data_IF_165824933734
#
_entry.id   IF_165824933734
#
_cell.length_a   1.000
_cell.length_b   1.000
_cell.length_c   1.000
_cell.angle_alpha   90.00
_cell.angle_beta   90.00
_cell.angle_gamma   90.00
#
_symmetry.space_group_name_H-M   'P 1'
#
loop_
_entity.id
_entity.type
_entity.pdbx_description
1 polymer ?
#
# COMPACT_ATOMS: atom_id res chain seq x y z
N UNK A 1 7.48 -20.65 14.91
CA UNK A 1 7.72 -19.59 13.95
C UNK A 1 6.77 -19.81 13.11
N UNK A 2 5.62 -18.21 12.89
CA UNK A 2 4.72 -18.04 12.68
C UNK A 2 4.12 -18.44 11.20
N UNK A 3 3.21 -19.19 10.86
CA UNK A 3 2.85 -18.95 9.37
C UNK A 3 2.78 -18.65 8.19
N UNK A 4 2.42 -18.51 7.02
CA UNK A 4 2.48 -17.74 5.73
C UNK A 4 0.76 -16.99 6.34
N UNK A 5 0.03 -18.00 6.04
CA UNK A 5 -1.58 -17.29 6.81
C UNK A 5 -1.47 -16.64 8.18
N UNK A 6 -0.85 -16.87 9.42
CA UNK A 6 -1.16 -16.11 10.37
C UNK A 6 0.06 -14.52 10.18
N UNK A 7 0.96 -14.81 9.19
CA UNK A 7 1.02 -13.21 8.72
C UNK A 7 0.57 -12.45 7.81
N UNK A 8 -0.37 -13.17 7.04
CA UNK A 8 -1.38 -12.51 6.05
C UNK A 8 -2.16 -11.93 6.68
N UNK A 9 -2.88 -12.46 7.67
CA UNK A 9 -3.64 -11.92 8.85
C UNK A 9 -3.21 -10.69 9.90
N UNK A 10 -1.63 -10.70 10.31
CA UNK A 10 -1.82 -9.87 10.81
C UNK A 10 -1.31 -8.81 9.71
N UNK A 11 -0.82 -8.77 8.36
CA UNK A 11 -0.87 -7.98 7.58
C UNK A 11 -1.58 -7.09 7.45
N UNK A 12 -2.93 -8.04 7.05
CA UNK A 12 -4.52 -7.43 6.66
C UNK A 12 -4.83 -6.29 7.72
N UNK A 13 -4.54 -6.83 8.76
CA UNK A 13 -4.81 -5.14 9.74
C UNK A 13 -4.33 -3.69 9.49
N UNK A 14 -3.43 -4.11 8.72
CA UNK A 14 -2.05 -2.98 7.93
C UNK A 14 -2.50 -2.50 6.72
N UNK A 15 -3.43 -3.74 5.87
CA UNK A 15 -3.56 -3.54 4.60
C UNK A 15 -3.92 -1.81 4.73
N UNK A 16 -3.78 -0.41 3.74
CA UNK A 16 -4.37 0.30 4.07
C UNK A 16 -5.74 0.83 3.53
N UNK A 17 -6.67 1.01 4.87
CA UNK A 17 -8.28 1.10 4.23
C UNK A 17 -8.22 1.94 3.57
N UNK A 18 -9.04 2.07 2.65
CA UNK A 18 -9.05 2.63 0.86
C UNK A 18 -8.39 2.82 0.04
N UNK A 19 -7.20 1.03 0.02
CA UNK A 19 -6.27 0.96 -0.94
C UNK A 19 -6.87 0.17 -2.00
N UNK A 20 -6.90 1.49 -3.14
CA UNK A 20 -7.55 0.29 -4.33
C UNK A 20 -6.73 -0.88 -4.83
N UNK A 21 -7.58 -1.56 -5.16
CA UNK A 21 -7.24 -2.82 -6.05
C UNK A 21 -8.08 -3.56 -7.12
N UNK A 22 -7.08 -3.79 -7.70
CA UNK A 22 -7.93 -4.71 -9.10
C UNK A 22 -8.34 -6.19 -8.87
N UNK A 23 -9.34 -6.85 -8.88
CA UNK A 23 -10.06 -7.61 -8.80
C UNK A 23 -11.03 -8.42 -9.51
N UNK A 24 -10.94 -9.75 -9.87
CA UNK A 24 -12.15 -10.66 -10.31
C UNK A 24 -13.08 -10.56 -10.31
N UNK A 25 -14.54 -10.06 -10.43
CA UNK A 25 -15.90 -10.70 -10.50
C UNK A 25 -16.08 -11.41 -11.08
N UNK A 26 -16.96 -12.84 -10.41
CA UNK A 26 -17.23 -13.87 -11.18
C UNK A 26 -18.69 -14.02 -10.81
N UNK A 27 -19.50 -14.15 -11.62
CA UNK A 27 -20.80 -14.31 -11.40
C UNK A 27 -21.27 -15.66 -11.42
N UNK A 28 -21.70 -16.15 -10.60
CA UNK A 28 -22.06 -17.63 -10.82
C UNK A 28 -23.67 -17.93 -11.53
N UNK A 29 -24.37 -16.69 -11.53
CA UNK A 29 -25.57 -17.02 -12.00
C UNK A 29 -25.50 -16.88 -13.71
N UNK A 30 -23.98 -15.44 -14.28
CA UNK A 30 -24.10 -15.46 -15.54
C UNK A 30 -23.38 -15.76 -16.39
N UNK A 31 -22.36 -16.65 -15.32
CA UNK A 31 -20.90 -17.07 -15.97
C UNK A 31 -20.32 -16.29 -16.02
N UNK A 32 -20.23 -15.13 -15.89
CA UNK A 32 -19.55 -13.48 -16.20
C UNK A 32 -18.59 -13.52 -15.51
N UNK A 33 -17.42 -13.37 -16.01
CA UNK A 33 -16.15 -12.49 -15.32
C UNK A 33 -15.98 -10.86 -16.19
N UNK A 34 -15.07 -10.43 -14.88
CA UNK A 34 -15.12 -8.76 -15.24
C UNK A 34 -13.93 -8.78 -14.22
N UNK A 35 -12.88 -7.61 -14.42
CA UNK A 35 -12.08 -6.86 -13.86
C UNK A 35 -12.79 -5.81 -13.43
N UNK A 36 -12.86 -5.65 -12.14
CA UNK A 36 -13.01 -4.32 -11.57
C UNK A 36 -12.29 -3.30 -10.45
N UNK A 37 -12.06 -2.25 -10.44
CA UNK A 37 -11.41 -1.50 -9.52
C UNK A 37 -12.38 -1.08 -8.25
N UNK A 38 -12.08 -1.41 -7.13
CA UNK A 38 -12.48 -0.67 -5.65
C UNK A 38 -11.88 -0.85 -4.87
N UNK A 39 -12.29 -0.50 -3.45
CA UNK A 39 -11.50 0.49 -2.00
C UNK A 39 -11.71 -0.70 -1.73
N UNK A 40 -10.69 -1.20 -0.79
CA UNK A 40 -10.14 -2.46 0.45
C UNK A 40 -11.29 -1.28 1.42
N UNK A 41 -12.36 -2.09 1.93
CA UNK A 41 -12.93 -1.58 3.01
C UNK A 41 -12.63 -2.36 4.67
N UNK A 42 -12.50 -3.77 4.62
CA UNK A 42 -12.06 -4.70 5.41
C UNK A 42 -12.02 -5.92 4.92
N UNK A 43 -11.28 -6.80 6.23
CA UNK A 43 -11.70 -8.05 6.02
C UNK A 43 -12.20 -8.35 6.67
N UNK A 44 -12.99 -9.88 6.27
CA UNK A 44 -14.36 -10.21 6.91
C UNK A 44 -13.76 -12.42 7.04
N UNK A 45 -13.91 -12.66 8.45
CA UNK A 45 -13.81 -14.16 8.65
C UNK A 45 -14.98 -14.31 7.86
N UNK A 46 -15.27 -15.76 7.08
CA UNK A 46 -16.23 -16.41 6.64
C UNK A 46 -16.51 -17.45 7.43
N UNK A 47 -17.35 -18.47 7.38
CA UNK A 47 -17.41 -19.45 8.10
C UNK A 47 -16.54 -20.87 7.27
N UNK A 48 -15.88 -21.86 8.08
CA UNK A 48 -14.75 -22.55 7.40
C UNK A 48 -13.82 -22.11 7.73
N UNK A 49 -13.17 -20.97 8.55
CA UNK A 49 -12.01 -20.66 8.50
C UNK A 49 -11.07 -19.68 7.46
N UNK A 50 -12.21 -19.23 6.57
CA UNK A 50 -11.76 -18.43 5.10
C UNK A 50 -11.98 -17.41 5.54
N UNK A 51 -10.80 -16.41 4.94
CA UNK A 51 -10.47 -15.11 4.99
C UNK A 51 -11.12 -14.22 3.72
N UNK A 52 -12.07 -13.27 3.39
CA UNK A 52 -12.44 -12.78 2.22
C UNK A 52 -12.04 -10.98 2.72
N UNK A 53 -12.21 -10.40 1.79
CA UNK A 53 -11.88 -9.01 1.39
C UNK A 53 -13.17 -8.40 0.82
N UNK A 54 -13.41 -7.49 2.00
CA UNK A 54 -14.54 -6.46 1.39
C UNK A 54 -13.81 -5.20 0.86
N UNK A 55 -14.28 -5.21 -0.60
CA UNK A 55 -14.22 -3.99 -1.52
C UNK A 55 -15.48 -3.69 -1.84
N UNK A 56 -15.50 -2.26 -2.03
CA UNK A 56 -16.52 -1.11 -2.43
C UNK A 56 -16.15 -1.30 -3.67
N UNK A 57 -17.65 -1.73 -4.80
CA UNK A 57 -17.75 -1.83 -5.97
C UNK A 57 -18.36 -0.68 -5.91
N UNK A 58 -18.76 0.40 -5.82
CA UNK A 58 -20.13 1.62 -6.17
C UNK A 58 -21.01 1.12 -5.90
N UNK A 59 -21.67 -0.07 -5.75
CA UNK A 59 -22.74 -0.59 -5.28
C UNK A 59 -23.16 -0.44 -3.82
N UNK A 60 -24.50 -0.42 -3.29
CA UNK A 60 -24.54 -0.08 -2.00
C UNK A 60 -24.40 -1.40 -1.43
N UNK A 61 -23.51 -2.41 -2.08
CA UNK A 61 -23.14 -3.63 -1.19
C UNK A 61 -21.77 -3.74 -2.07
N UNK A 62 -21.42 -3.71 -0.95
CA UNK A 62 -19.94 -4.53 -1.40
C UNK A 62 -19.37 -5.79 -1.65
N UNK A 63 -18.32 -6.19 -2.41
CA UNK A 63 -18.10 -7.62 -3.26
C UNK A 63 -16.95 -8.21 -1.99
N UNK A 64 -17.44 -9.65 -2.28
CA UNK A 64 -16.51 -10.63 -0.82
C UNK A 64 -15.58 -11.13 -1.65
N UNK A 65 -14.39 -11.07 -1.59
CA UNK A 65 -13.09 -11.63 -2.55
C UNK A 65 -12.23 -12.40 -2.00
N UNK A 66 -11.93 -13.39 -2.32
CA UNK A 66 -10.68 -13.96 -1.91
C UNK A 66 -9.24 -13.41 -2.03
N UNK A 67 -8.27 -12.94 -1.01
CA UNK A 67 -7.16 -12.49 -1.25
C UNK A 67 -6.61 -12.97 -2.35
N UNK A 68 -6.82 -14.43 -2.61
CA UNK A 68 -5.84 -14.70 -4.02
C UNK A 68 -5.87 -13.97 -5.35
N UNK A 69 -7.52 -13.84 -5.41
CA UNK A 69 -8.59 -13.23 -6.58
C UNK A 69 -8.23 -11.05 -6.66
N UNK A 70 -7.60 -10.57 -5.56
CA UNK A 70 -7.17 -9.50 -5.44
C UNK A 70 -5.64 -8.80 -6.10
N UNK A 71 -5.50 -7.96 -6.44
CA UNK A 71 -4.12 -6.92 -6.55
C UNK A 71 -4.18 -6.10 -5.91
N UNK A 72 -3.48 -5.50 -5.15
CA UNK A 72 -3.43 -4.09 -5.01
C UNK A 72 -2.43 -3.57 -5.82
N UNK A 73 -3.17 -1.94 -5.54
CA UNK A 73 -2.39 -0.95 -6.40
C UNK A 73 -1.72 0.04 -5.74
N UNK A 74 -0.08 -0.25 -6.08
CA UNK A 74 0.81 0.31 -5.22
C UNK A 74 1.66 1.06 -6.30
N UNK A 75 2.71 1.71 -5.59
CA UNK A 75 3.61 2.61 -6.00
C UNK A 75 4.55 1.44 -5.70
N UNK A 76 5.99 1.77 -6.48
CA UNK A 76 7.36 0.69 -6.53
C UNK A 76 8.26 1.76 -5.86
N UNK A 77 9.07 0.87 -5.13
CA UNK A 77 9.70 2.14 -4.04
C UNK A 77 10.66 2.87 -5.05
N UNK A 78 10.86 2.72 -5.92
CA UNK A 78 11.87 3.43 -6.74
C UNK A 78 11.19 4.72 -7.35
N UNK A 79 10.10 4.85 -7.13
CA UNK A 79 9.08 6.09 -7.28
C UNK A 79 9.30 7.08 -5.83
N UNK A 80 10.16 6.92 -4.60
CA UNK A 80 10.10 7.52 -3.64
C UNK A 80 11.08 8.89 -4.05
N UNK A 81 11.59 8.77 -5.22
CA UNK A 81 12.49 10.33 -5.56
C UNK A 81 11.76 10.50 -6.82
N UNK A 82 10.57 9.90 -7.48
CA UNK A 82 9.65 10.59 -8.34
C UNK A 82 8.58 11.30 -8.02
N UNK A 83 8.52 12.11 -9.05
CA UNK A 83 6.60 12.56 -8.73
C UNK A 83 5.52 11.49 -8.61
N UNK A 84 4.78 11.80 -7.74
CA UNK A 84 3.62 10.70 -7.81
C UNK A 84 2.10 11.78 -7.39
N UNK A 85 1.40 10.81 -7.51
CA UNK A 85 0.27 11.56 -7.18
C UNK A 85 -0.67 10.76 -5.79
N UNK A 86 -1.06 11.54 -5.02
CA UNK A 86 -2.05 11.22 -4.30
C UNK A 86 -3.26 12.15 -3.37
N UNK A 87 -4.10 11.25 -3.57
CA UNK A 87 -5.45 12.29 -3.28
C UNK A 87 -5.53 13.68 -4.17
N UNK A 88 -5.09 13.14 -4.99
CA UNK A 88 -5.21 14.53 -6.10
C UNK A 88 -3.95 15.91 -6.10
N UNK A 89 -3.27 15.56 -4.76
CA UNK A 89 -1.69 16.14 -5.02
C UNK A 89 -0.74 15.13 -5.31
N UNK A 90 0.32 16.53 -6.13
CA UNK A 90 1.29 15.91 -6.95
C UNK A 90 2.60 16.38 -6.11
N UNK A 91 3.38 15.48 -5.40
CA UNK A 91 4.44 15.60 -4.82
C UNK A 91 5.72 14.51 -5.37
N UNK A 92 7.14 14.70 -4.54
CA UNK A 92 8.18 13.91 -4.56
C UNK A 92 8.70 13.16 -3.25
N UNK A 93 8.15 12.53 -3.07
CA UNK A 93 7.59 11.95 -1.60
C UNK A 93 9.25 11.92 -0.53
N UNK A 94 10.38 11.58 -0.93
CA UNK A 94 11.88 12.23 -0.33
C UNK A 94 11.61 13.74 -0.20
N UNK A 95 11.36 14.79 -0.57
CA UNK A 95 11.08 16.10 -0.32
C UNK A 95 10.25 16.50 0.59
N UNK A 96 8.94 15.48 0.57
CA UNK A 96 8.17 15.41 1.89
C UNK A 96 9.00 15.29 3.41
N UNK A 97 10.01 14.61 3.33
CA UNK A 97 10.83 13.83 4.60
C UNK A 97 12.07 15.27 4.28
N UNK A 98 11.92 16.25 3.63
CA UNK A 98 13.09 17.32 3.99
C UNK A 98 13.18 18.52 4.34
N UNK A 99 11.99 18.22 5.70
CA UNK A 99 11.69 19.38 5.97
C UNK A 99 12.58 20.06 7.48
N UNK A 100 13.19 20.99 7.28
CA UNK A 100 13.74 21.89 8.35
C UNK A 100 13.19 22.35 9.57
N UNK A 101 14.03 22.28 10.50
CA UNK A 101 13.63 23.37 11.74
C UNK A 101 12.33 24.09 12.49
N UNK A 102 11.59 23.84 11.20
CA UNK A 102 10.37 24.84 11.31
C UNK A 102 9.49 24.11 12.14
N UNK A 103 9.41 24.02 13.34
CA UNK A 103 8.67 23.56 14.78
C UNK A 103 7.12 23.25 14.92
N UNK A 104 6.39 23.44 13.66
CA UNK A 104 5.17 23.73 13.83
C UNK A 104 3.95 22.88 12.80
N UNK A 105 4.65 22.22 11.99
CA UNK A 105 4.09 21.53 10.83
C UNK A 105 4.55 20.01 10.24
N UNK A 106 5.17 19.69 10.78
CA UNK A 106 5.28 18.06 10.45
C UNK A 106 5.30 17.26 11.68
N UNK A 107 4.97 15.75 11.60
CA UNK A 107 4.86 14.96 13.27
C UNK A 107 6.04 14.18 13.51
N UNK A 108 7.28 14.41 12.87
CA UNK A 108 8.42 13.98 12.62
C UNK A 108 9.44 14.53 13.18
N UNK A 109 9.90 15.65 14.02
CA UNK A 109 11.23 16.00 14.88
C UNK A 109 12.25 15.13 14.63
N UNK A 110 13.51 15.37 14.13
CA UNK A 110 14.49 14.78 14.11
C UNK A 110 16.08 15.95 14.32
N UNK A 111 16.52 15.56 15.55
CA UNK A 111 17.59 16.65 16.73
C UNK A 111 18.54 17.28 15.70
N UNK A 112 19.05 16.61 14.79
CA UNK A 112 19.49 16.72 13.63
C UNK A 112 19.64 16.84 12.13
N UNK A 113 18.02 17.18 11.83
CA UNK A 113 17.67 17.15 10.39
C UNK A 113 17.58 15.90 9.69
N UNK A 114 16.34 15.84 8.72
CA UNK A 114 16.44 14.45 7.67
C UNK A 114 17.67 14.01 7.06
N UNK A 115 18.29 14.72 6.79
CA UNK A 115 19.62 13.87 6.03
C UNK A 115 19.65 12.81 5.61
N UNK A 116 20.32 12.39 7.06
CA UNK A 116 20.43 10.61 7.01
C UNK A 116 18.76 9.70 6.59
N UNK A 117 17.85 10.60 6.67
CA UNK A 117 16.53 9.71 6.32
C UNK A 117 16.38 9.96 4.80
N UNK A 118 16.87 11.15 4.31
CA UNK A 118 16.67 11.34 2.97
C UNK A 118 17.94 10.43 1.99
N UNK A 119 18.74 9.90 2.75
CA UNK A 119 19.81 9.51 1.87
C UNK A 119 19.19 7.65 2.33
N UNK A 120 18.67 7.26 3.61
CA UNK A 120 18.20 6.41 3.63
C UNK A 120 16.97 5.70 2.53
N UNK A 121 16.29 6.85 2.45
CA UNK A 121 15.22 6.56 1.10
C UNK A 121 15.78 6.46 0.06
N UNK A 122 16.49 7.60 -0.40
CA UNK A 122 17.27 7.76 -1.89
C UNK A 122 17.74 6.21 -1.99
N UNK A 123 18.94 5.97 -0.94
CA UNK A 123 19.06 4.23 -1.26
C UNK A 123 18.17 3.43 -1.10
N UNK A 124 16.99 3.01 -0.62
CA UNK A 124 16.00 2.33 -1.06
C UNK A 124 15.47 2.11 -2.18
N UNK A 125 14.84 3.37 -2.59
CA UNK A 125 14.50 3.81 -3.75
C UNK A 125 15.17 3.41 -5.03
N UNK A 126 16.50 3.87 -5.12
CA UNK A 126 17.69 2.81 -6.04
C UNK A 126 17.70 1.61 -6.32
N UNK A 127 17.42 0.99 -5.00
CA UNK A 127 18.13 -0.68 -5.08
C UNK A 127 16.54 -1.00 -4.52
N UNK A 128 15.48 -0.90 -5.06
CA UNK A 128 14.43 -1.06 -4.41
C UNK A 128 14.45 -2.19 -3.20
N UNK A 129 15.19 -1.69 -2.39
CA UNK A 129 15.98 -2.35 -1.22
C UNK A 129 14.42 -2.46 0.37
N UNK A 130 13.08 -3.11 -0.05
CA UNK A 130 12.03 -3.22 0.90
C UNK A 130 12.33 -3.65 2.25
N UNK A 131 14.06 -4.70 2.33
CA UNK A 131 14.25 -4.96 3.56
C UNK A 131 14.81 -3.53 4.25
N UNK A 132 15.83 -2.55 3.79
CA UNK A 132 15.75 -1.67 4.60
C UNK A 132 14.81 -0.56 4.62
N UNK A 133 13.33 -0.77 4.49
CA UNK A 133 12.00 0.03 5.13
C UNK A 133 12.37 -0.04 6.22
N UNK A 134 12.54 -1.57 7.41
CA UNK A 134 12.06 -1.84 8.42
C UNK A 134 13.35 -1.00 9.36
N UNK A 135 13.98 -0.45 8.84
CA UNK A 135 15.24 0.53 9.63
C UNK A 135 14.77 1.76 9.78
N UNK A 136 13.85 2.57 8.61
CA UNK A 136 12.87 3.42 8.90
C UNK A 136 12.50 3.77 10.06
N UNK A 137 12.39 5.17 10.53
CA UNK A 137 11.14 5.26 11.69
C UNK A 137 10.03 4.88 11.32
N UNK A 138 8.98 4.56 12.51
CA UNK A 138 7.80 3.56 12.07
C UNK A 138 6.61 5.28 11.49
N UNK A 139 6.16 6.10 11.77
CA UNK A 139 6.37 7.23 11.30
C UNK A 139 6.28 7.38 9.74
N UNK A 140 7.58 7.18 8.96
CA UNK A 140 7.93 7.18 7.89
C UNK A 140 7.24 6.22 7.20
N UNK A 141 7.43 5.03 7.84
CA UNK A 141 6.95 3.67 7.00
C UNK A 141 5.08 3.54 6.45
N UNK A 142 4.50 4.29 8.04
CA UNK A 142 3.15 4.65 8.19
C UNK A 142 2.93 5.39 6.64
N UNK A 143 3.49 6.76 6.61
CA UNK A 143 3.20 7.60 5.55
C UNK A 143 3.38 6.69 4.38
N UNK A 144 4.51 5.77 4.29
CA UNK A 144 5.08 5.11 3.11
C UNK A 144 3.38 4.39 2.88
N UNK A 145 2.86 3.71 3.82
CA UNK A 145 1.92 2.88 3.48
C UNK A 145 0.86 3.73 3.31
N UNK A 146 0.22 4.42 3.95
CA UNK A 146 -0.77 5.87 3.29
C UNK A 146 -1.00 6.42 1.73
N UNK A 147 0.72 6.52 1.52
CA UNK A 147 1.04 7.03 -0.10
C UNK A 147 1.08 5.69 -1.43
N UNK A 148 0.66 4.48 -0.50
CA UNK A 148 0.45 3.24 -1.19
C UNK A 148 1.21 2.28 -1.91
N UNK A 149 2.32 2.55 -0.90
CA UNK A 149 4.20 2.15 -1.73
C UNK A 149 4.26 0.45 -1.20
N UNK A 150 5.02 -0.20 -2.33
CA UNK A 150 4.86 -1.61 -2.18
C UNK A 150 6.49 -2.08 -1.02
N UNK A 151 6.26 -1.33 0.70
CA UNK A 151 6.48 -1.59 1.68
C UNK A 151 6.81 -2.74 2.70
N UNK A 152 6.02 -3.83 2.04
CA UNK A 152 5.95 -5.34 1.90
C UNK A 152 7.00 -6.46 1.07
N UNK A 153 7.59 -5.50 -0.23
CA UNK A 153 8.24 -6.04 -0.98
C UNK A 153 7.40 -7.31 -1.86
N UNK A 154 6.30 -6.76 -2.26
CA UNK A 154 5.13 -7.93 -3.33
C UNK A 154 6.15 -7.78 -4.51
N UNK A 155 6.03 -9.28 -5.15
CA UNK A 155 6.72 -9.12 -6.56
C UNK A 155 5.99 -8.89 -7.24
N UNK A 156 6.23 -8.48 -8.74
CA UNK A 156 5.59 -7.35 -9.96
C UNK A 156 4.35 -8.58 -10.12
N UNK A 157 4.14 -9.32 -9.75
CA UNK A 157 3.49 -10.14 -10.53
C UNK A 157 2.22 -10.12 -9.72
N UNK A 158 2.29 -9.79 -8.26
CA UNK A 158 1.35 -10.19 -7.02
C UNK A 158 0.58 -8.38 -6.91
N UNK A 159 1.18 -7.21 -7.64
CA UNK A 159 0.72 -5.94 -7.58
C UNK A 159 0.24 -5.41 -8.63
N UNK A 160 -0.31 -4.24 -8.84
CA UNK A 160 -0.80 -3.28 -9.86
C UNK A 160 0.45 -2.30 -10.07
N UNK A 161 1.25 -1.73 -10.62
CA UNK A 161 2.25 -0.28 -10.08
C UNK A 161 1.34 0.78 -10.91
N UNK A 162 0.82 1.28 -9.88
CA UNK A 162 0.18 2.99 -9.82
C UNK A 162 0.12 3.61 -10.81
N UNK A 163 1.67 4.09 -10.89
CA UNK A 163 2.57 4.98 -12.16
C UNK A 163 1.96 4.51 -13.46
N UNK A 164 1.69 3.08 -13.36
CA UNK A 164 1.64 2.32 -15.03
C UNK A 164 0.35 3.10 -15.75
N UNK A 165 -1.11 3.61 -14.23
CA UNK A 165 -2.47 3.72 -14.66
C UNK A 165 -2.34 4.95 -15.20
N UNK A 166 -2.65 5.02 -16.28
CA UNK A 166 -3.46 6.55 -16.71
C UNK A 166 -4.46 6.84 -16.47
#
# INVERSE_FOLDING_TARGET
MKTKEELLKIYSAYLPYELECEYEFNSIVTKYSEKRIGKLLGVREQPFHSVSLLVDNKSNNPDYIKHSEVKPILYHLSYLTKEIEHEGETFVPVEYFEITDDHDSYPVEYDHGNIKLIKDLESIANHNSAFDIKFLPFEVVIKLIEWHFNVFNLDESEYINKATLK
#
